data_IF_701390717883
#
_entry.id   IF_701390717883
#
_cell.length_a   1.000
_cell.length_b   1.000
_cell.length_c   1.000
_cell.angle_alpha   90.00
_cell.angle_beta   90.00
_cell.angle_gamma   90.00
#
_symmetry.space_group_name_H-M   'P 1'
#
loop_
_entity.id
_entity.type
_entity.pdbx_description
1 polymer ?
#
# COMPACT_ATOMS: atom_id res chain seq x y z
N UNK A 1 6.60 -17.16 -9.16
CA UNK A 1 4.91 -17.64 -9.06
C UNK A 1 4.60 -16.23 -9.42
N UNK A 2 3.62 -15.87 -10.80
CA UNK A 2 2.93 -14.69 -11.13
C UNK A 2 1.77 -14.40 -9.88
N UNK A 3 2.20 -13.03 -10.07
CA UNK A 3 1.53 -12.42 -8.54
C UNK A 3 -0.15 -12.53 -9.35
N UNK A 4 -0.88 -12.58 -10.25
CA UNK A 4 -1.86 -12.09 -10.74
C UNK A 4 -2.06 -10.56 -10.74
N UNK A 5 -1.26 -9.83 -10.88
CA UNK A 5 -1.22 -8.55 -10.39
C UNK A 5 -2.02 -7.90 -11.43
N UNK A 6 -3.24 -6.86 -11.31
CA UNK A 6 -3.64 -5.96 -12.11
C UNK A 6 -2.66 -5.16 -13.14
N UNK A 7 -3.18 -4.48 -14.41
CA UNK A 7 -2.41 -3.34 -15.14
C UNK A 7 -2.90 -2.36 -15.18
N UNK A 8 -2.02 -1.49 -15.23
CA UNK A 8 -2.86 -0.08 -15.37
C UNK A 8 -3.00 0.93 -14.29
N UNK A 9 -4.40 1.70 -13.98
CA UNK A 9 -3.97 2.90 -12.91
C UNK A 9 -5.15 1.99 -12.45
N UNK A 10 -5.30 2.39 -10.68
CA UNK A 10 -6.25 1.64 -10.16
C UNK A 10 -6.84 2.83 -9.42
N UNK A 11 -7.58 2.65 -8.58
CA UNK A 11 -8.42 3.40 -7.46
C UNK A 11 -8.66 2.39 -6.15
N UNK A 12 -8.41 2.94 -4.79
CA UNK A 12 -8.87 2.64 -3.53
C UNK A 12 -10.53 2.61 -3.80
N UNK A 13 -11.22 1.53 -3.31
CA UNK A 13 -12.75 1.54 -3.61
C UNK A 13 -13.50 2.09 -2.42
N UNK A 14 -14.27 3.05 -2.02
CA UNK A 14 -14.73 3.46 -0.75
C UNK A 14 -16.08 3.79 -0.92
N UNK A 15 -16.59 3.31 0.51
CA UNK A 15 -18.38 2.94 0.42
C UNK A 15 -19.10 3.98 -0.03
N UNK A 16 -18.58 5.04 -0.15
CA UNK A 16 -19.59 6.50 -0.81
C UNK A 16 -19.75 6.27 -2.02
N UNK A 17 -18.72 5.65 -3.14
CA UNK A 17 -19.07 5.69 -4.30
C UNK A 17 -19.14 4.77 -4.88
N UNK A 18 -19.08 3.11 -4.08
CA UNK A 18 -18.83 2.15 -4.48
C UNK A 18 -20.15 1.15 -5.12
N UNK A 19 -21.21 1.80 -5.35
CA UNK A 19 -22.19 1.54 -5.93
C UNK A 19 -22.30 2.17 -7.49
N UNK A 20 -21.77 3.57 -7.15
CA UNK A 20 -21.66 4.36 -8.65
C UNK A 20 -20.33 3.94 -9.29
N UNK A 21 -19.68 3.05 -8.75
CA UNK A 21 -18.49 2.26 -10.28
C UNK A 21 -19.06 1.30 -11.11
N UNK A 22 -20.02 1.09 -10.20
CA UNK A 22 -20.95 0.00 -11.49
C UNK A 22 -21.60 0.34 -12.47
N UNK A 23 -21.71 1.95 -12.49
CA UNK A 23 -22.55 2.64 -13.57
C UNK A 23 -22.43 3.63 -13.98
N UNK A 24 -20.61 3.98 -13.92
CA UNK A 24 -20.02 4.64 -14.49
C UNK A 24 -19.61 4.14 -15.89
N UNK A 25 -19.59 5.49 -17.12
CA UNK A 25 -19.03 4.69 -18.36
C UNK A 25 -17.36 5.35 -18.06
N UNK A 26 -16.63 6.13 -17.17
CA UNK A 26 -15.07 5.77 -16.91
C UNK A 26 -15.12 5.04 -15.84
N UNK A 27 -13.86 4.30 -16.19
CA UNK A 27 -13.56 3.61 -14.56
C UNK A 27 -12.12 3.31 -14.73
N UNK A 28 -11.46 3.15 -13.71
CA UNK A 28 -10.28 2.34 -13.43
C UNK A 28 -9.91 1.46 -14.00
N UNK A 29 -8.93 0.91 -14.69
CA UNK A 29 -8.70 -0.61 -14.91
C UNK A 29 -8.73 -1.64 -13.67
N UNK A 30 -8.32 -1.35 -12.32
CA UNK A 30 -8.69 -2.51 -11.47
C UNK A 30 -8.81 -1.59 -10.22
N UNK A 31 -8.96 -1.91 -9.48
CA UNK A 31 -9.70 -1.55 -7.71
C UNK A 31 -9.01 -2.36 -6.80
N UNK A 32 -8.82 -1.09 -5.27
CA UNK A 32 -8.00 -1.81 -4.03
C UNK A 32 -9.05 -1.75 -3.37
N UNK A 33 -9.26 -2.69 -1.86
CA UNK A 33 -9.93 -2.79 -0.91
C UNK A 33 -9.64 -3.29 0.46
N UNK A 34 -9.50 -2.44 1.62
CA UNK A 34 -9.25 -2.72 2.92
C UNK A 34 -10.15 -4.27 3.63
N UNK A 35 -9.97 -5.15 3.26
CA UNK A 35 -10.93 -6.17 3.79
C UNK A 35 -11.86 -6.07 5.06
N UNK A 36 -10.85 -5.73 6.00
CA UNK A 36 -11.25 -5.26 7.33
C UNK A 36 -12.42 -4.07 6.96
N UNK A 37 -12.61 -3.12 6.09
CA UNK A 37 -14.02 -2.30 5.74
C UNK A 37 -15.32 -3.11 5.97
N UNK A 38 -15.31 -4.50 4.83
CA UNK A 38 -16.02 -5.10 4.17
C UNK A 38 -16.46 -6.24 4.92
N UNK A 39 -15.46 -7.36 5.70
CA UNK A 39 -15.63 -8.22 6.55
C UNK A 39 -16.93 -8.44 7.26
N UNK A 40 -17.38 -7.60 7.79
CA UNK A 40 -18.42 -7.91 8.69
C UNK A 40 -19.18 -7.35 7.80
N UNK A 41 -19.64 -6.64 6.79
CA UNK A 41 -20.58 -5.83 5.95
C UNK A 41 -21.38 -7.26 5.06
N UNK A 42 -22.59 -7.98 5.81
CA UNK A 42 -23.54 -8.62 4.73
C UNK A 42 -24.59 -7.58 4.07
N UNK A 43 -25.17 -8.65 3.19
CA UNK A 43 -26.09 -7.75 2.78
C UNK A 43 -25.65 -7.11 1.08
N UNK A 44 -26.01 -5.66 1.66
CA UNK A 44 -26.11 -4.29 0.59
C UNK A 44 -24.53 -3.95 -0.09
N UNK A 45 -23.87 -4.18 0.75
CA UNK A 45 -22.32 -3.78 0.24
C UNK A 45 -21.75 -5.42 -0.02
N UNK A 46 -21.96 -6.26 0.08
CA UNK A 46 -21.58 -7.48 -0.44
C UNK A 46 -21.70 -7.83 -1.79
N UNK A 47 -23.10 -7.13 -1.77
CA UNK A 47 -23.56 -6.99 -3.60
C UNK A 47 -22.91 -6.57 -4.28
N UNK A 48 -23.05 -5.29 -4.00
CA UNK A 48 -21.83 -3.95 -4.34
C UNK A 48 -20.31 -4.77 -4.88
N UNK A 49 -19.90 -5.63 -3.90
CA UNK A 49 -18.36 -5.83 -4.05
C UNK A 49 -18.85 -7.21 -4.94
N UNK A 50 -19.19 -7.54 -4.90
CA UNK A 50 -19.69 -8.88 -6.08
C UNK A 50 -19.54 -8.51 -7.57
N UNK A 51 -20.51 -7.57 -7.64
CA UNK A 51 -20.78 -6.41 -9.39
C UNK A 51 -19.45 -5.67 -9.45
N UNK A 52 -18.76 -5.19 -8.38
CA UNK A 52 -17.68 -4.77 -8.72
C UNK A 52 -16.39 -5.49 -9.10
N UNK A 53 -16.30 -6.96 -8.18
CA UNK A 53 -15.13 -8.33 -8.80
C UNK A 53 -15.97 -8.66 -9.92
N UNK A 54 -17.00 -8.81 -10.55
CA UNK A 54 -17.50 -9.63 -11.89
C UNK A 54 -16.87 -8.52 -12.86
N UNK A 55 -16.43 -7.20 -12.75
CA UNK A 55 -16.46 -6.14 -13.68
C UNK A 55 -14.65 -6.29 -13.33
N UNK A 56 -13.98 -5.92 -12.87
CA UNK A 56 -13.23 -5.40 -12.23
C UNK A 56 -12.09 -6.30 -11.59
N UNK A 57 -10.86 -5.92 -11.82
CA UNK A 57 -9.81 -7.13 -11.20
C UNK A 57 -9.73 -5.87 -9.41
N UNK A 58 -9.58 -6.75 -8.49
CA UNK A 58 -9.89 -6.67 -7.27
C UNK A 58 -8.50 -7.23 -6.46
N UNK A 59 -7.72 -6.12 -5.78
CA UNK A 59 -6.88 -6.55 -4.86
C UNK A 59 -7.25 -6.21 -3.51
N UNK A 60 -6.46 -6.87 -2.62
CA UNK A 60 -6.87 -6.36 -0.80
C UNK A 60 -5.19 -5.66 -0.64
N UNK A 61 -5.58 -4.70 0.36
CA UNK A 61 -4.77 -4.33 0.76
C UNK A 61 -4.83 -3.82 2.46
N UNK A 62 -4.20 -4.81 3.49
CA UNK A 62 -4.92 -4.74 4.85
C UNK A 62 -4.48 -3.58 5.73
N UNK A 63 -5.23 -2.91 7.20
CA UNK A 63 -5.07 -2.49 7.68
C UNK A 63 -4.28 -2.47 9.34
N UNK A 64 -4.67 -3.87 9.57
CA UNK A 64 -4.76 -4.11 10.78
C UNK A 64 -4.19 -5.42 11.15
N UNK A 65 -3.63 -6.57 10.33
CA UNK A 65 -2.56 -7.66 10.16
C UNK A 65 -1.52 -7.36 11.52
N UNK A 66 -0.59 -5.92 11.34
CA UNK A 66 0.23 -5.64 12.42
C UNK A 66 1.12 -6.44 12.60
N UNK A 67 2.49 -7.04 11.58
CA UNK A 67 3.29 -7.97 11.52
C UNK A 67 4.15 -7.72 12.55
N UNK A 68 4.53 -6.45 12.88
CA UNK A 68 5.80 -5.99 13.10
C UNK A 68 5.67 -5.98 15.13
N UNK A 69 3.86 -6.07 15.23
CA UNK A 69 3.54 -6.04 16.55
C UNK A 69 4.63 -7.07 17.37
N UNK A 70 4.94 -7.06 18.84
CA UNK A 70 5.49 -7.75 19.91
C UNK A 70 4.20 -8.75 20.05
N UNK A 71 3.29 -8.68 19.33
CA UNK A 71 1.98 -9.73 20.03
C UNK A 71 2.13 -10.69 19.06
N UNK A 72 1.21 -12.06 19.36
CA UNK A 72 0.80 -13.33 18.73
C UNK A 72 0.39 -13.01 17.14
N UNK A 73 0.43 -14.12 16.29
CA UNK A 73 -0.19 -13.50 15.04
C UNK A 73 -2.16 -14.10 15.56
N UNK A 74 -2.82 -13.29 14.90
CA UNK A 74 -4.01 -13.18 14.70
C UNK A 74 -4.21 -14.09 14.06
N UNK A 75 -4.39 -15.29 14.05
CA UNK A 75 -4.72 -16.34 13.55
C UNK A 75 -6.42 -16.45 13.19
N UNK A 76 -7.73 -15.76 14.30
CA UNK A 76 -9.00 -15.75 14.31
C UNK A 76 -9.14 -14.32 12.88
N UNK A 77 -8.21 -13.30 12.75
CA UNK A 77 -8.57 -12.51 12.26
C UNK A 77 -7.89 -13.04 10.87
N UNK A 78 -6.66 -13.96 10.77
CA UNK A 78 -6.26 -13.93 9.53
C UNK A 78 -7.13 -15.23 8.77
N UNK A 79 -7.75 -16.45 9.84
CA UNK A 79 -8.71 -17.05 9.08
C UNK A 79 -9.92 -16.11 8.12
N UNK A 80 -10.60 -14.98 8.71
CA UNK A 80 -11.36 -14.03 8.11
C UNK A 80 -10.78 -13.39 6.58
N UNK A 81 -9.55 -12.98 6.92
CA UNK A 81 -8.94 -12.79 5.56
C UNK A 81 -8.85 -13.93 4.73
N UNK A 82 -8.08 -15.31 5.07
CA UNK A 82 -8.42 -16.02 4.13
C UNK A 82 -9.84 -16.34 3.07
N UNK A 83 -10.96 -16.40 4.43
CA UNK A 83 -11.87 -16.53 3.65
C UNK A 83 -12.70 -15.44 3.13
N UNK A 84 -12.24 -14.64 3.13
CA UNK A 84 -12.66 -13.42 2.63
C UNK A 84 -12.17 -13.42 0.65
N UNK A 85 -10.41 -13.78 1.01
CA UNK A 85 -10.05 -13.36 -0.58
C UNK A 85 -10.67 -14.85 -0.99
N UNK A 86 -10.46 -15.79 -0.71
CA UNK A 86 -11.64 -16.87 -1.00
C UNK A 86 -12.98 -16.66 -1.87
N UNK A 87 -13.94 -16.13 -1.02
CA UNK A 87 -15.08 -16.02 -1.06
C UNK A 87 -15.41 -15.05 -2.77
N UNK A 88 -14.32 -14.37 -2.37
CA UNK A 88 -14.36 -12.54 -3.89
C UNK A 88 -13.82 -13.15 -4.98
N UNK A 89 -12.60 -14.49 -4.88
CA UNK A 89 -11.34 -15.24 -5.72
C UNK A 89 -10.34 -13.54 -5.96
N UNK A 90 -9.89 -13.02 -5.00
CA UNK A 90 -8.88 -12.23 -4.85
C UNK A 90 -7.60 -12.74 -4.39
N UNK A 91 -6.41 -12.32 -5.23
CA UNK A 91 -5.08 -13.53 -5.55
C UNK A 91 -3.88 -12.25 -4.36
N UNK A 92 -4.30 -11.12 -4.00
CA UNK A 92 -3.13 -10.09 -4.10
C UNK A 92 -3.97 -9.58 -3.11
N UNK A 93 -2.51 -9.67 -1.79
CA UNK A 93 -3.08 -9.48 -0.35
C UNK A 93 -1.79 -8.86 0.17
N UNK A 94 -1.96 -7.03 0.43
CA UNK A 94 -0.70 -6.68 1.26
C UNK A 94 -0.95 -6.13 2.18
N UNK A 95 0.15 -5.96 3.04
CA UNK A 95 -0.20 -5.37 4.39
C UNK A 95 0.88 -4.29 4.65
N UNK A 96 0.85 -2.80 5.96
CA UNK A 96 1.79 -2.32 6.57
C UNK A 96 3.37 -3.11 6.73
N UNK A 97 4.16 -3.01 6.84
CA UNK A 97 5.35 -2.78 7.52
C UNK A 97 5.76 -1.93 8.95
N UNK A 98 5.01 -2.47 9.51
CA UNK A 98 4.45 -1.16 10.39
C UNK A 98 4.37 -2.75 11.88
N UNK A 99 3.94 -1.80 13.15
CA UNK A 99 2.82 -2.22 14.31
C UNK A 99 1.63 -1.35 14.20
N UNK A 100 0.33 -1.83 14.71
CA UNK A 100 -0.95 -0.83 14.57
C UNK A 100 -1.69 -1.38 15.84
N UNK A 101 -1.08 -2.52 16.47
CA UNK A 101 -1.78 -3.07 17.53
C UNK A 101 -0.58 -3.67 18.92
N UNK A 102 -0.80 -3.07 19.97
CA UNK A 102 0.06 -3.94 20.91
C UNK A 102 -0.49 -4.59 22.34
N UNK A 103 -0.41 -5.62 23.12
CA UNK A 103 -1.14 -5.82 23.78
C UNK A 103 -2.59 -6.28 23.96
N UNK A 104 -3.20 -7.13 22.87
CA UNK A 104 -4.42 -7.39 22.10
C UNK A 104 -5.01 -5.65 22.05
N UNK A 105 -4.84 -4.53 21.90
CA UNK A 105 -4.98 -3.27 21.41
C UNK A 105 -4.92 -2.52 20.41
N UNK A 106 -5.56 -2.26 19.61
CA UNK A 106 -5.60 -1.68 18.12
C UNK A 106 -4.99 -0.21 18.48
N UNK A 107 -3.91 0.67 17.97
CA UNK A 107 -3.47 1.43 17.93
C UNK A 107 -3.66 2.73 17.28
N UNK A 108 -4.98 2.20 16.44
CA UNK A 108 -5.14 3.57 15.58
C UNK A 108 -4.25 3.82 14.42
N UNK A 109 -2.90 4.06 14.92
CA UNK A 109 -1.89 4.71 13.60
C UNK A 109 -0.95 3.20 13.44
N UNK A 110 -0.26 3.84 12.24
CA UNK A 110 1.01 2.66 12.14
C UNK A 110 2.38 3.56 12.64
N UNK A 111 2.78 2.20 13.35
CA UNK A 111 4.04 2.51 14.22
C UNK A 111 5.18 2.10 13.62
N UNK A 112 6.35 2.80 13.55
CA UNK A 112 7.93 2.29 12.70
C UNK A 112 8.60 1.38 13.22
N UNK A 113 9.20 0.34 13.20
CA UNK A 113 9.51 -0.43 13.20
C UNK A 113 11.31 -0.32 13.30
N UNK A 114 12.00 -0.85 14.86
CA UNK A 114 13.53 -0.61 14.38
C UNK A 114 14.03 -0.54 13.58
N UNK A 115 14.92 -0.11 12.66
CA UNK A 115 15.80 -0.34 11.70
C UNK A 115 17.02 -1.17 12.04
N UNK A 116 16.97 -2.79 12.98
CA UNK A 116 17.98 -3.52 13.30
C UNK A 116 17.69 -4.82 12.41
N UNK A 117 18.80 -5.91 12.41
CA UNK A 117 18.91 -6.98 11.95
C UNK A 117 17.84 -8.10 13.18
N UNK A 118 17.57 -7.70 14.19
CA UNK A 118 16.80 -8.18 15.11
C UNK A 118 15.62 -8.05 14.17
N UNK A 119 14.75 -7.06 14.62
CA UNK A 119 13.49 -7.12 13.78
C UNK A 119 13.88 -7.33 12.74
N UNK A 120 15.00 -7.58 11.92
CA UNK A 120 14.64 -8.17 10.10
C UNK A 120 13.77 -9.54 10.50
N UNK A 121 14.61 -10.00 11.34
CA UNK A 121 14.19 -11.73 11.57
C UNK A 121 12.79 -11.87 12.54
N UNK A 122 12.82 -11.50 13.08
CA UNK A 122 11.66 -10.93 13.72
C UNK A 122 10.54 -11.17 12.73
N UNK A 123 10.40 -10.16 12.15
CA UNK A 123 9.13 -9.68 11.48
C UNK A 123 9.18 -10.52 10.02
N UNK A 124 10.06 -10.94 9.67
CA UNK A 124 10.13 -11.84 8.36
C UNK A 124 9.62 -13.08 9.08
N UNK A 125 9.82 -13.86 10.23
CA UNK A 125 9.39 -15.01 10.55
C UNK A 125 8.12 -14.83 10.69
N UNK A 126 7.16 -13.57 10.99
CA UNK A 126 6.02 -13.48 10.90
C UNK A 126 5.15 -13.56 10.11
N UNK A 127 6.12 -12.73 9.15
CA UNK A 127 5.85 -12.57 7.14
C UNK A 127 5.63 -13.96 6.38
N UNK A 128 6.18 -14.54 6.59
CA UNK A 128 6.48 -16.45 6.80
C UNK A 128 5.28 -17.32 6.87
N UNK A 129 5.12 -17.00 8.37
CA UNK A 129 3.83 -17.75 8.73
C UNK A 129 2.60 -17.03 8.35
N UNK A 130 2.31 -15.80 7.93
CA UNK A 130 1.46 -15.41 7.10
C UNK A 130 1.04 -16.37 5.81
N UNK A 131 2.45 -15.85 5.25
CA UNK A 131 2.36 -16.53 3.70
C UNK A 131 1.75 -17.85 3.63
N UNK A 132 2.59 -18.81 4.53
CA UNK A 132 2.00 -19.96 5.04
C UNK A 132 0.88 -20.42 5.08
N UNK A 133 -0.17 -19.57 6.27
CA UNK A 133 -1.56 -19.65 6.29
C UNK A 133 -2.48 -19.33 5.23
N UNK A 134 -2.28 -18.01 4.54
CA UNK A 134 -2.64 -17.66 3.87
C UNK A 134 -2.52 -18.47 2.43
N UNK A 135 -1.43 -18.97 2.01
CA UNK A 135 -1.14 -19.97 1.27
C UNK A 135 -1.03 -19.39 -0.49
N UNK A 136 -0.52 -17.64 -0.31
CA UNK A 136 -0.52 -16.67 -1.18
C UNK A 136 0.91 -15.75 -1.17
N UNK A 137 1.50 -15.67 -1.57
CA UNK A 137 2.78 -14.82 -1.06
C UNK A 137 2.40 -13.21 -0.44
N UNK A 138 2.90 -12.62 0.36
CA UNK A 138 2.47 -11.62 1.02
C UNK A 138 3.04 -10.29 0.28
N UNK A 139 2.63 -9.43 0.08
CA UNK A 139 2.85 -7.92 -0.05
C UNK A 139 3.42 -7.11 0.84
N UNK A 140 4.31 -6.90 1.01
CA UNK A 140 4.33 -5.18 2.39
C UNK A 140 4.54 -3.89 1.56
N UNK A 141 4.07 -3.32 2.14
CA UNK A 141 3.92 -1.81 1.84
C UNK A 141 5.30 -1.12 3.28
N UNK A 142 5.96 0.16 2.36
CA UNK A 142 7.00 0.94 3.27
C UNK A 142 6.04 2.09 3.69
N UNK A 143 5.95 2.41 4.96
CA UNK A 143 4.81 3.28 5.94
C UNK A 143 5.68 4.81 5.68
N UNK A 144 5.43 5.72 6.05
CA UNK A 144 5.56 7.19 6.59
C UNK A 144 5.74 6.88 8.29
N UNK A 145 7.06 7.33 8.65
CA UNK A 145 7.20 7.48 10.10
C UNK A 145 7.75 8.74 10.50
N UNK A 146 7.45 9.32 11.61
CA UNK A 146 7.94 10.70 12.60
C UNK A 146 8.72 9.93 13.17
N UNK A 147 9.24 9.35 14.09
CA UNK A 147 9.88 8.58 14.95
C UNK A 147 10.47 7.37 14.61
N UNK A 148 11.87 7.35 14.80
CA UNK A 148 12.56 5.84 14.78
C UNK A 148 13.33 5.53 16.15
N UNK A 149 12.67 4.20 16.79
CA UNK A 149 13.72 4.39 18.23
C UNK A 149 15.14 3.72 17.99
N UNK A 150 15.60 2.74 17.15
CA UNK A 150 16.55 2.58 16.99
C UNK A 150 16.88 2.98 15.35
N UNK A 151 18.17 2.89 14.75
CA UNK A 151 18.34 3.02 13.26
C UNK A 151 19.66 2.71 13.37
N UNK A 152 20.14 1.44 13.35
CA UNK A 152 21.33 0.95 13.06
C UNK A 152 21.53 0.86 11.55
N UNK A 153 20.38 0.80 10.25
CA UNK A 153 20.66 0.84 9.02
C UNK A 153 19.67 2.14 8.19
N UNK A 154 19.27 2.16 7.00
CA UNK A 154 18.65 2.71 6.32
C UNK A 154 17.64 2.03 6.51
N UNK A 155 16.59 2.79 5.91
CA UNK A 155 15.18 2.38 5.89
C UNK A 155 15.11 1.33 4.69
N UNK A 156 15.93 1.74 3.31
CA UNK A 156 15.97 1.15 2.42
C UNK A 156 16.77 -0.29 2.36
N UNK A 157 17.67 -0.34 3.42
CA UNK A 157 18.09 -1.40 3.88
C UNK A 157 17.53 -2.52 4.73
N UNK A 158 16.55 -2.04 5.45
CA UNK A 158 15.92 -2.70 6.31
C UNK A 158 14.76 -2.82 5.63
N UNK A 159 14.27 -2.33 4.59
CA UNK A 159 12.96 -3.16 4.23
C UNK A 159 13.67 -3.98 2.88
N UNK A 160 14.45 -3.89 2.35
CA UNK A 160 15.42 -4.88 1.76
C UNK A 160 15.46 -6.41 2.38
N UNK A 161 16.15 -5.79 3.40
CA UNK A 161 16.80 -7.00 4.49
C UNK A 161 15.49 -8.39 4.90
N UNK A 162 13.93 -7.41 5.20
CA UNK A 162 13.30 -7.93 4.96
C UNK A 162 12.83 -8.92 4.01
N UNK A 163 12.16 -8.09 2.43
CA UNK A 163 11.96 -9.13 1.77
C UNK A 163 12.73 -9.90 1.29
N UNK A 164 14.65 -9.87 1.48
CA UNK A 164 14.92 -11.15 1.22
C UNK A 164 15.06 -12.24 2.37
N UNK A 165 14.60 -11.95 3.40
CA UNK A 165 14.96 -12.82 4.84
C UNK A 165 13.19 -13.77 4.43
N UNK A 166 11.87 -12.82 4.35
CA UNK A 166 10.42 -13.26 4.74
C UNK A 166 10.27 -13.50 3.24
N UNK A 167 10.66 -13.44 1.79
CA UNK A 167 10.31 -13.45 0.79
C UNK A 167 9.18 -13.06 0.15
N UNK A 168 8.55 -12.16 0.87
CA UNK A 168 7.18 -11.29 0.35
C UNK A 168 7.98 -10.31 -0.46
N UNK A 169 6.83 -9.60 -1.12
CA UNK A 169 6.85 -8.34 -2.85
C UNK A 169 6.74 -7.17 -1.68
N UNK A 170 6.98 -6.07 -2.43
CA UNK A 170 7.02 -4.94 -1.79
C UNK A 170 5.56 -4.41 -2.54
N UNK A 171 4.94 -3.41 -1.73
CA UNK A 171 4.13 -2.49 -2.21
C UNK A 171 4.64 -1.34 -1.93
N UNK A 172 4.98 -0.37 -3.76
CA UNK A 172 5.86 0.81 -2.76
C UNK A 172 4.78 2.01 -3.08
N UNK A 173 4.79 2.52 -1.72
CA UNK A 173 4.89 3.92 -1.51
C UNK A 173 5.15 4.91 -1.90
N UNK A 174 5.38 5.33 -2.91
CA UNK A 174 6.32 6.83 -3.42
C UNK A 174 5.59 7.82 -2.74
N UNK A 175 4.35 8.09 -2.41
CA UNK A 175 3.91 9.43 -1.39
C UNK A 175 4.68 8.82 -0.35
N UNK A 176 4.98 7.87 0.62
CA UNK A 176 5.76 7.76 2.03
C UNK A 176 7.25 7.67 1.29
N UNK A 177 7.89 7.37 0.39
CA UNK A 177 9.24 7.65 0.73
C UNK A 177 9.81 9.22 0.31
N UNK A 178 8.54 9.98 -0.26
CA UNK A 178 8.49 11.59 -0.24
C UNK A 178 8.84 12.42 1.02
N UNK A 179 7.78 12.01 1.69
CA UNK A 179 7.23 12.31 3.14
C UNK A 179 8.31 12.45 3.97
N UNK A 180 8.80 10.60 4.05
CA UNK A 180 10.27 10.18 4.67
C UNK A 180 11.54 11.06 4.59
N UNK A 181 11.47 11.65 3.38
CA UNK A 181 12.48 12.06 2.67
C UNK A 181 12.44 13.25 2.96
N UNK A 182 11.50 14.34 2.53
CA UNK A 182 11.89 15.64 3.88
C UNK A 182 11.81 15.59 5.01
N UNK A 183 11.19 14.26 5.76
CA UNK A 183 10.95 14.68 7.26
C UNK A 183 12.49 14.00 7.21
N UNK A 184 13.14 13.74 6.72
CA UNK A 184 14.47 12.54 7.74
C UNK A 184 15.90 13.55 6.85
N UNK A 185 15.67 13.85 5.97
CA UNK A 185 16.46 14.57 5.01
C UNK A 185 17.34 14.19 4.16
N UNK A 186 16.18 12.83 3.30
CA UNK A 186 17.68 12.16 2.23
C UNK A 186 17.03 12.19 1.14
N UNK A 187 17.97 12.22 0.02
CA UNK A 187 17.29 11.97 -1.66
C UNK A 187 16.05 10.99 -1.54
N UNK A 188 15.15 11.01 -2.12
CA UNK A 188 14.07 10.13 -2.25
C UNK A 188 14.46 9.12 -3.58
N UNK A 189 15.31 9.90 -4.84
CA UNK A 189 15.59 9.08 -5.69
C UNK A 189 16.73 8.25 -5.62
N UNK A 190 17.86 8.48 -4.56
CA UNK A 190 18.89 7.55 -3.91
C UNK A 190 18.11 6.19 -3.39
N UNK A 191 17.10 6.77 -2.83
CA UNK A 191 16.34 5.57 -2.12
C UNK A 191 15.44 4.58 -3.14
N UNK A 192 14.75 5.13 -4.31
CA UNK A 192 14.34 4.53 -5.46
C UNK A 192 15.48 3.37 -5.95
N UNK A 193 16.71 3.78 -6.09
CA UNK A 193 17.82 3.44 -6.75
C UNK A 193 18.05 2.67 -6.12
N UNK A 194 17.95 2.28 -4.57
CA UNK A 194 18.45 1.07 -3.66
C UNK A 194 17.21 0.41 -3.34
N UNK A 195 16.37 0.28 -3.64
CA UNK A 195 15.45 -0.75 -3.77
C UNK A 195 15.67 -1.59 -4.52
N UNK A 196 14.70 -2.64 -4.28
CA UNK A 196 15.10 -3.85 -4.85
C UNK A 196 13.64 -3.94 -5.90
N UNK A 197 13.47 -3.37 -6.93
CA UNK A 197 12.30 -2.61 -8.30
C UNK A 197 12.40 -4.00 -8.57
N UNK A 198 12.49 -5.02 -8.98
CA UNK A 198 12.37 -6.63 -9.13
C UNK A 198 11.33 -7.10 -8.46
N UNK A 199 11.14 -6.59 -6.79
CA UNK A 199 10.11 -7.28 -6.12
C UNK A 199 9.11 -6.35 -5.76
N UNK A 200 8.79 -5.59 -6.58
CA UNK A 200 7.84 -4.32 -6.48
C UNK A 200 7.07 -5.18 -7.00
N UNK A 201 5.67 -5.23 -6.25
CA UNK A 201 4.73 -5.41 -6.70
C UNK A 201 3.93 -4.71 -7.92
N UNK A 202 3.30 -3.40 -6.64
CA UNK A 202 2.61 -2.51 -7.25
C UNK A 202 3.20 -1.23 -6.43
N UNK A 203 2.62 -0.30 -7.07
CA UNK A 203 2.68 1.06 -6.27
C UNK A 203 1.48 1.74 -5.83
N UNK A 204 1.38 2.35 -4.72
CA UNK A 204 0.99 3.68 -3.95
C UNK A 204 1.18 4.64 -4.08
N UNK A 205 0.14 5.73 -4.64
CA UNK A 205 0.22 7.26 -4.66
C UNK A 205 -0.96 7.51 -4.40
N UNK A 206 -0.48 9.14 -3.34
CA UNK A 206 -1.40 9.98 -2.42
C UNK A 206 -0.53 10.95 -2.46
N UNK A 207 -1.46 11.83 -1.99
CA UNK A 207 -1.14 13.40 -1.52
C UNK A 207 -1.13 13.16 -0.16
N UNK A 208 -0.04 14.12 0.96
CA UNK A 208 -0.10 14.67 1.87
C UNK A 208 -0.20 16.10 2.20
N UNK A 209 -0.06 16.06 3.80
CA UNK A 209 -0.52 17.17 4.27
C UNK A 209 1.06 17.89 4.84
N UNK A 210 1.19 19.16 5.05
CA UNK A 210 1.59 20.01 5.48
C UNK A 210 1.66 20.73 6.99
N UNK A 211 2.33 20.12 7.37
CA UNK A 211 2.32 20.90 9.02
C UNK A 211 3.72 21.33 9.50
N UNK A 212 3.93 22.68 9.72
CA UNK A 212 5.15 23.86 9.55
C UNK A 212 6.22 22.91 8.86
N UNK A 213 7.03 22.38 9.35
CA UNK A 213 8.35 21.94 8.89
C UNK A 213 8.22 20.19 8.64
N UNK A 214 7.46 19.47 8.68
CA UNK A 214 7.25 17.90 8.21
C UNK A 214 5.83 18.16 7.47
N UNK A 215 5.89 16.76 7.05
CA UNK A 215 4.83 16.39 6.08
C UNK A 215 4.13 15.11 6.86
N UNK A 216 2.83 15.41 6.63
CA UNK A 216 1.98 14.36 7.42
C UNK A 216 1.08 13.81 6.38
N UNK A 217 1.30 12.64 6.47
CA UNK A 217 1.25 11.30 5.82
C UNK A 217 -0.74 11.47 5.99
N UNK A 218 -1.19 12.18 5.15
CA UNK A 218 -3.08 12.10 5.76
C UNK A 218 -3.67 11.53 4.68
N UNK A 219 -3.37 11.28 3.40
CA UNK A 219 -3.88 10.40 2.11
C UNK A 219 -5.15 11.42 2.09
N UNK A 220 -5.14 12.47 2.41
CA UNK A 220 -6.24 13.82 2.22
C UNK A 220 -6.18 14.48 1.59
N UNK A 221 -5.08 14.46 0.43
CA UNK A 221 -4.61 15.53 -0.50
C UNK A 221 -4.49 15.72 -1.77
N UNK A 222 -4.64 16.38 -2.24
CA UNK A 222 -4.17 15.85 -3.98
C UNK A 222 -2.80 15.15 -4.12
N UNK A 223 -2.68 14.43 -5.37
CA UNK A 223 -0.94 14.19 -5.40
C UNK A 223 -0.11 15.50 -5.70
N UNK A 224 0.59 15.81 -4.92
CA UNK A 224 1.80 16.86 -5.00
C UNK A 224 2.24 16.32 -6.72
N UNK A 225 2.88 17.70 -7.64
CA UNK A 225 4.12 17.48 -8.47
C UNK A 225 5.25 16.59 -8.38
N UNK A 226 5.43 16.88 -6.97
CA UNK A 226 6.99 16.48 -6.58
C UNK A 226 7.06 15.13 -6.29
N UNK A 227 6.08 14.23 -5.74
CA UNK A 227 5.43 12.94 -6.07
C UNK A 227 5.23 11.85 -7.46
N UNK A 228 4.52 13.01 -8.17
CA UNK A 228 4.12 12.88 -9.85
C UNK A 228 5.41 12.69 -10.51
N UNK A 229 6.91 13.52 -10.01
CA UNK A 229 7.92 13.62 -10.48
C UNK A 229 8.68 11.97 -10.20
N UNK A 230 8.43 11.71 -8.70
CA UNK A 230 9.15 10.48 -8.04
C UNK A 230 8.76 8.72 -8.67
N UNK A 231 7.28 9.50 -8.70
CA UNK A 231 6.69 8.48 -9.56
C UNK A 231 6.98 8.36 -11.41
N UNK A 232 7.21 9.17 -12.10
CA UNK A 232 7.60 8.97 -13.31
C UNK A 232 8.69 8.40 -13.24
N UNK A 233 10.15 9.30 -12.46
CA UNK A 233 11.26 8.34 -11.72
C UNK A 233 11.20 6.60 -12.34
N UNK A 234 10.22 6.00 -10.94
CA UNK A 234 10.13 4.68 -11.15
C UNK A 234 9.58 4.51 -12.13
N UNK A 235 8.47 4.95 -12.87
CA UNK A 235 8.32 4.28 -13.92
C UNK A 235 8.90 4.88 -15.08
N UNK A 236 9.90 4.90 -15.47
CA UNK A 236 11.16 5.29 -16.40
C UNK A 236 12.03 3.79 -16.33
N UNK A 237 12.02 3.35 -15.35
CA UNK A 237 12.50 2.01 -14.77
C UNK A 237 12.20 0.74 -14.82
N UNK A 238 10.59 1.13 -14.57
CA UNK A 238 9.81 -0.28 -14.37
C UNK A 238 8.58 0.41 -15.80
N UNK A 239 8.04 0.20 -16.48
CA UNK A 239 6.77 0.85 -17.15
C UNK A 239 5.54 0.57 -16.64
N UNK A 240 5.43 -0.97 -16.88
CA UNK A 240 4.66 -1.94 -17.05
C UNK A 240 3.58 -1.76 -15.31
N UNK A 241 4.52 -1.08 -14.63
CA UNK A 241 4.28 -1.63 -13.49
C UNK A 241 2.69 -1.05 -12.75
N UNK A 242 1.57 -2.06 -12.09
CA UNK A 242 0.48 -1.37 -11.53
C UNK A 242 0.62 -0.08 -10.35
N UNK A 243 -0.18 0.67 -10.90
CA UNK A 243 -0.03 2.14 -10.11
C UNK A 243 -1.88 2.56 -9.15
N UNK A 244 -1.67 1.84 -7.63
CA UNK A 244 -3.17 2.61 -7.23
C UNK A 244 -3.05 4.07 -6.57
N UNK A 245 -3.97 5.38 -7.28
CA UNK A 245 -3.84 6.54 -6.80
C UNK A 245 -5.25 5.74 -5.70
N UNK A 246 -4.13 6.21 -4.36
CA UNK A 246 -5.09 6.22 -2.83
C UNK A 246 -5.84 7.41 -2.47
N UNK A 247 -6.75 7.76 -1.54
CA UNK A 247 -7.59 8.34 -0.70
C UNK A 247 -8.26 8.01 0.54
N UNK A 248 -7.79 8.51 1.71
CA UNK A 248 -8.49 7.86 2.77
C UNK A 248 -8.95 8.91 3.84
N UNK A 249 -8.90 10.14 3.10
CA UNK A 249 -9.26 11.34 4.19
C UNK A 249 -9.65 12.25 3.04
N UNK A 250 -10.81 13.19 3.73
CA UNK A 250 -11.43 13.98 2.76
C UNK A 250 -11.57 13.72 1.46
N UNK A 251 -12.42 12.70 1.21
CA UNK A 251 -12.33 11.73 0.26
C UNK A 251 -13.82 12.77 -1.13
N UNK A 252 -12.94 13.32 -1.88
CA UNK A 252 -13.67 13.75 -3.20
C UNK A 252 -14.83 13.16 -3.67
N UNK A 253 -15.69 13.83 -4.76
CA UNK A 253 -16.48 12.73 -5.72
C UNK A 253 -15.64 11.60 -6.82
N UNK A 254 -16.13 10.79 -6.71
CA UNK A 254 -15.52 9.92 -8.07
C UNK A 254 -15.29 10.78 -9.40
N UNK A 255 -15.47 11.80 -9.65
CA UNK A 255 -15.73 11.98 -11.17
C UNK A 255 -13.96 13.05 -10.59
N UNK A 256 -13.99 13.27 -9.74
CA UNK A 256 -12.94 14.18 -9.24
C UNK A 256 -11.40 13.36 -8.84
N UNK A 257 -11.79 12.35 -8.55
CA UNK A 257 -10.79 10.91 -8.26
C UNK A 257 -10.16 10.32 -9.99
N UNK A 258 -10.98 10.45 -10.53
CA UNK A 258 -11.06 9.92 -11.86
C UNK A 258 -10.40 11.25 -12.87
N UNK A 259 -10.49 12.44 -12.27
CA UNK A 259 -9.76 13.29 -12.92
C UNK A 259 -8.33 13.02 -12.54
N UNK A 260 -8.31 13.26 -11.33
CA UNK A 260 -6.72 13.31 -10.90
C UNK A 260 -6.23 11.95 -11.51
N UNK A 261 -6.84 10.76 -11.34
CA UNK A 261 -6.09 9.16 -11.69
C UNK A 261 -5.42 9.74 -13.32
N UNK A 262 -6.95 10.44 -14.26
CA UNK A 262 -6.03 11.13 -15.65
C UNK A 262 -4.56 11.64 -15.94
N UNK A 263 -4.75 12.54 -14.62
CA UNK A 263 -3.54 13.78 -14.57
C UNK A 263 -2.26 12.40 -13.82
N UNK A 264 -2.02 11.30 -13.05
CA UNK A 264 -1.52 10.43 -12.80
C UNK A 264 -0.56 10.04 -13.80
N UNK A 265 -1.89 9.38 -14.77
CA UNK A 265 -1.54 8.46 -16.15
C UNK A 265 -0.82 9.03 -16.62
N UNK A 266 -1.09 10.65 -16.86
CA UNK A 266 -0.78 10.97 -18.34
C UNK A 266 0.39 11.98 -18.03
N UNK A 267 0.78 12.22 -16.53
CA UNK A 267 2.18 12.82 -16.20
C UNK A 267 3.42 12.20 -16.92
N UNK A 268 4.24 12.79 -17.91
CA UNK A 268 5.17 12.70 -18.02
C UNK A 268 6.46 13.70 -17.14
N UNK A 269 7.08 13.05 -15.93
CA UNK A 269 8.06 13.92 -15.35
C UNK A 269 9.15 14.69 -16.46
N UNK A 270 9.60 15.73 -15.75
CA UNK A 270 10.41 16.61 -16.62
C UNK A 270 11.77 15.84 -16.95
N UNK A 271 12.10 15.72 -18.19
CA UNK A 271 13.60 15.40 -18.30
C UNK A 271 14.54 15.70 -17.84
N UNK A 272 14.61 15.20 -16.97
CA UNK A 272 16.22 15.31 -15.73
C UNK A 272 17.15 15.27 -16.79
N UNK A 273 17.87 16.47 -17.13
CA UNK A 273 19.31 16.33 -17.76
C UNK A 273 20.58 15.51 -16.74
N UNK A 274 20.77 14.00 -17.36
CA UNK A 274 22.38 13.64 -16.81
C UNK A 274 22.92 14.38 -16.63
#
# INVERSE_FOLDING_TARGET
MDLNLPKGFGLGLRYSFAEEVVNYDSSPEWFEIAPENWLRRGGFFRRVLERVRERFPVVCHGLSLSVGSPDELNYAFLKQIKSFLKDFDIKVYSEHLSFSSMGGEYLHDLFPLPFTDNTIKFVSDKIRKVQEFLEIPLIIENISYYYTPLKDMEEWEFIKGVLEESGAYLLLDVNNVYVNSVNHGYNPYEFIECMPLDRVAYIHIAGHDKDDRILIDTHGEKVKEEVLELLAYVLSKKPDIPVLLERDNNIPSYGELMSELEEVRSFRGAKRAC
#
